data_IF_956225588616
#
_entry.id   IF_956225588616
#
_cell.length_a   1.000
_cell.length_b   1.000
_cell.length_c   1.000
_cell.angle_alpha   90.00
_cell.angle_beta   90.00
_cell.angle_gamma   90.00
#
_symmetry.space_group_name_H-M   'P 1'
#
loop_
_entity.id
_entity.type
_entity.pdbx_description
1 polymer ?
#
# COMPACT_ATOMS: atom_id res chain seq x y z
N UNK A 1 1.80 -1.26 1.02
CA UNK A 1 0.16 -2.07 1.37
C UNK A 1 0.03 -1.45 2.96
N UNK A 2 -1.60 -1.57 2.86
CA UNK A 2 -2.45 -1.20 3.85
C UNK A 2 -3.25 -2.27 4.49
N UNK A 3 -3.12 -2.63 5.85
CA UNK A 3 -4.24 -3.67 6.10
C UNK A 3 -5.08 -2.98 7.48
N UNK A 4 -6.47 -2.93 7.50
CA UNK A 4 -7.43 -2.46 8.79
C UNK A 4 -6.83 -3.56 9.79
N UNK A 5 -6.30 -3.02 10.88
CA UNK A 5 -6.14 -3.80 12.02
C UNK A 5 -7.31 -4.79 12.58
N UNK A 6 -7.59 -5.85 12.82
CA UNK A 6 -8.27 -6.56 13.77
C UNK A 6 -9.73 -6.07 13.06
N UNK A 7 -9.79 -5.77 11.72
CA UNK A 7 -11.29 -5.47 11.17
C UNK A 7 -12.06 -6.71 11.17
N UNK A 8 -11.87 -8.17 11.60
CA UNK A 8 -13.07 -9.17 11.84
C UNK A 8 -13.74 -8.90 13.09
N UNK A 9 -12.61 -8.37 14.04
CA UNK A 9 -13.28 -8.35 15.61
C UNK A 9 -13.99 -7.34 15.44
N UNK A 10 -13.60 -6.11 14.47
CA UNK A 10 -14.47 -4.86 14.90
C UNK A 10 -16.04 -5.06 13.74
N UNK A 11 -15.99 -6.07 13.08
CA UNK A 11 -17.73 -6.83 12.47
C UNK A 11 -18.34 -7.36 13.69
N UNK A 12 -16.79 -8.26 14.20
CA UNK A 12 -17.79 -9.31 15.05
C UNK A 12 -18.05 -8.40 16.55
N UNK A 13 -18.32 -7.60 16.52
CA UNK A 13 -18.33 -6.51 17.85
C UNK A 13 -19.06 -5.44 17.33
N UNK A 14 -19.24 -4.85 16.24
CA UNK A 14 -20.04 -4.05 16.16
C UNK A 14 -21.02 -3.69 14.71
N UNK A 15 -20.85 -5.06 14.12
CA UNK A 15 -21.72 -5.27 13.24
C UNK A 15 -21.16 -4.92 11.53
N UNK A 16 -21.59 -6.01 10.67
CA UNK A 16 -20.64 -5.41 9.39
C UNK A 16 -21.02 -3.90 9.35
N UNK A 17 -22.11 -3.32 8.82
CA UNK A 17 -22.54 -1.64 9.02
C UNK A 17 -21.66 -0.32 9.22
N UNK A 18 -20.73 -1.20 10.59
CA UNK A 18 -19.90 -0.15 10.58
C UNK A 18 -18.69 -0.63 10.25
N UNK A 19 -17.80 -1.93 9.81
CA UNK A 19 -17.03 -2.46 9.53
C UNK A 19 -16.88 -1.50 8.27
N UNK A 20 -18.07 -1.57 7.15
CA UNK A 20 -18.49 -0.74 5.88
C UNK A 20 -17.77 0.76 6.39
N UNK A 21 -18.43 1.26 7.17
CA UNK A 21 -17.91 2.82 7.58
C UNK A 21 -16.88 2.92 7.91
N UNK A 22 -15.79 2.07 8.39
CA UNK A 22 -14.64 1.86 9.30
C UNK A 22 -13.75 1.90 7.93
N UNK A 23 -14.13 1.08 6.46
CA UNK A 23 -13.72 0.76 5.49
C UNK A 23 -13.41 1.66 4.33
N UNK A 24 -15.10 2.87 4.23
CA UNK A 24 -15.48 4.28 4.09
C UNK A 24 -14.39 5.09 4.56
N UNK A 25 -13.94 4.97 6.01
CA UNK A 25 -13.29 6.07 6.57
C UNK A 25 -11.67 5.68 5.93
N UNK A 26 -11.36 4.52 6.13
CA UNK A 26 -10.19 4.75 5.72
C UNK A 26 -10.09 5.18 3.94
N UNK A 27 -11.03 4.67 3.21
CA UNK A 27 -10.82 4.79 1.79
C UNK A 27 -10.60 6.44 2.02
N UNK A 28 -11.56 7.26 2.14
CA UNK A 28 -11.84 8.70 2.34
C UNK A 28 -10.20 9.23 3.00
N UNK A 29 -10.01 9.09 3.85
CA UNK A 29 -9.03 9.69 4.60
C UNK A 29 -7.61 9.32 3.76
N UNK A 30 -7.33 8.11 3.73
CA UNK A 30 -6.22 7.79 2.50
C UNK A 30 -5.95 8.90 1.42
N UNK A 31 -7.46 8.78 0.61
CA UNK A 31 -7.06 9.47 -0.61
C UNK A 31 -7.06 11.11 -0.55
N UNK A 32 -7.59 11.53 0.48
CA UNK A 32 -6.83 12.70 1.05
C UNK A 32 -5.65 13.29 1.41
N UNK A 33 -5.74 12.28 2.47
CA UNK A 33 -4.39 11.91 2.68
C UNK A 33 -2.98 12.33 1.31
N UNK A 34 -2.95 11.05 0.68
CA UNK A 34 -2.22 10.84 -0.76
C UNK A 34 -2.13 11.85 -1.57
N UNK A 35 -3.24 12.25 -2.27
CA UNK A 35 -3.68 13.28 -3.25
C UNK A 35 -4.25 12.51 -4.40
N UNK A 36 -4.62 13.03 -5.26
CA UNK A 36 -4.98 12.58 -6.59
C UNK A 36 -3.40 12.19 -7.50
N UNK A 37 -2.67 12.38 -7.39
CA UNK A 37 -1.48 12.15 -8.04
C UNK A 37 -0.66 10.69 -8.10
N UNK A 38 -1.81 9.73 -7.25
CA UNK A 38 -1.51 8.76 -6.72
C UNK A 38 -1.93 7.39 -7.01
N UNK A 39 -1.65 6.00 -7.28
CA UNK A 39 -2.70 5.15 -7.66
C UNK A 39 -2.89 4.25 -6.16
N UNK A 40 -4.20 4.40 -6.10
CA UNK A 40 -4.59 4.12 -4.41
C UNK A 40 -5.93 3.15 -4.78
N UNK A 41 -5.82 1.92 -4.06
CA UNK A 41 -7.42 1.25 -4.02
C UNK A 41 -7.21 -0.13 -3.03
N UNK A 42 -8.68 -0.58 -2.77
CA UNK A 42 -8.82 -1.76 -2.14
C UNK A 42 -8.47 -2.90 -3.24
N UNK A 43 -7.72 -3.80 -2.30
CA UNK A 43 -7.03 -4.81 -3.33
C UNK A 43 -7.55 -6.20 -2.90
N UNK A 44 -7.92 -5.74 -1.30
CA UNK A 44 -8.84 -7.31 -0.77
C UNK A 44 -10.05 -6.57 0.06
N UNK A 45 -10.37 -7.82 1.38
CA UNK A 45 -11.61 -7.68 2.49
C UNK A 45 -11.14 -5.86 3.14
N UNK A 46 -10.19 -6.36 3.65
CA UNK A 46 -9.52 -5.06 4.56
C UNK A 46 -8.17 -4.43 3.87
N UNK A 47 -7.77 -5.14 2.87
CA UNK A 47 -6.41 -4.53 2.28
C UNK A 47 -6.32 -3.51 0.99
N UNK A 48 -5.64 -2.69 1.14
CA UNK A 48 -5.31 -1.28 0.19
C UNK A 48 -3.44 -1.71 -0.38
N UNK A 49 -3.97 -0.91 -1.35
CA UNK A 49 -2.44 -0.49 -1.83
C UNK A 49 -2.26 0.73 -2.37
N UNK A 50 -0.81 1.50 -2.66
CA UNK A 50 -0.98 2.47 -2.81
C UNK A 50 0.50 2.33 -3.86
N UNK A 51 0.56 3.11 -5.27
CA UNK A 51 2.26 3.22 -5.90
C UNK A 51 2.19 5.31 -5.50
N UNK A 52 3.66 5.06 -5.26
CA UNK A 52 3.21 6.31 -4.91
C UNK A 52 4.91 7.17 -5.23
N UNK A 53 5.40 7.76 -5.94
CA UNK A 53 6.19 8.93 -6.11
C UNK A 53 6.66 9.63 -4.70
N UNK A 54 8.00 8.82 -4.69
CA UNK A 54 9.04 9.59 -3.66
C UNK A 54 10.14 9.69 -3.63
N UNK A 55 10.89 10.71 -3.30
CA UNK A 55 12.44 11.28 -3.15
C UNK A 55 13.33 10.18 -2.90
N UNK A 56 12.63 9.42 -1.62
CA UNK A 56 13.48 8.41 -0.51
C UNK A 56 12.57 7.44 0.32
N UNK A 57 13.44 6.90 0.92
CA UNK A 57 12.32 5.70 1.76
C UNK A 57 11.66 6.61 3.01
N UNK A 58 12.65 8.16 3.86
CA UNK A 58 12.38 8.52 4.39
C UNK A 58 11.08 9.40 4.29
N UNK A 59 11.10 9.80 3.03
CA UNK A 59 9.60 10.73 2.59
C UNK A 59 8.48 9.42 2.07
N UNK A 60 8.79 7.91 2.44
CA UNK A 60 7.71 7.33 1.87
C UNK A 60 7.15 6.69 3.32
N UNK A 61 8.02 6.99 4.34
CA UNK A 61 8.00 6.48 5.85
C UNK A 61 6.82 7.38 6.26
N UNK A 62 7.15 9.27 6.13
CA UNK A 62 6.48 10.22 6.66
C UNK A 62 5.23 9.90 6.12
N UNK A 63 5.12 9.83 4.80
CA UNK A 63 3.99 9.79 4.08
C UNK A 63 2.69 8.83 4.37
N UNK A 64 3.51 7.21 4.54
CA UNK A 64 2.85 6.43 5.24
C UNK A 64 2.38 6.34 6.70
N UNK A 65 3.04 7.22 7.36
CA UNK A 65 2.55 7.36 8.89
C UNK A 65 1.89 8.66 9.10
N UNK A 66 1.98 9.81 7.90
CA UNK A 66 0.62 10.26 7.99
C UNK A 66 -0.86 9.54 7.57
N UNK A 67 -1.00 8.87 6.68
CA UNK A 67 -2.17 8.14 6.59
C UNK A 67 -2.38 7.75 7.77
N UNK A 68 -1.62 6.42 8.29
CA UNK A 68 -1.76 6.21 9.52
C UNK A 68 -2.70 6.86 10.47
N UNK A 69 -1.75 7.81 11.27
CA UNK A 69 -2.51 8.84 12.27
C UNK A 69 -3.43 9.75 11.84
N UNK A 70 -3.43 10.14 10.07
CA UNK A 70 -4.84 10.51 10.31
C UNK A 70 -6.23 9.47 10.10
N UNK A 71 -6.27 8.43 9.61
CA UNK A 71 -6.72 7.46 10.07
C UNK A 71 -7.53 7.16 11.05
N UNK A 72 -6.50 7.30 12.35
CA UNK A 72 -6.43 6.68 13.62
C UNK A 72 -7.58 7.71 14.12
N UNK A 73 -7.41 8.99 14.34
CA UNK A 73 -7.88 10.12 14.53
C UNK A 73 -9.45 10.05 14.09
N UNK A 74 -8.98 9.85 12.79
CA UNK A 74 -11.03 9.80 11.98
C UNK A 74 -11.63 8.99 12.05
N UNK A 75 -10.73 7.68 12.65
CA UNK A 75 -11.63 6.26 13.37
C UNK A 75 -11.94 6.07 14.79
N UNK A 76 -11.71 7.31 15.76
CA UNK A 76 -11.88 7.60 17.01
C UNK A 76 -12.99 7.13 17.06
N UNK A 77 -14.19 8.17 16.64
CA UNK A 77 -15.72 7.55 16.83
C UNK A 77 -16.17 6.52 17.06
N UNK A 78 -15.30 5.62 15.82
CA UNK A 78 -16.15 4.49 15.93
C UNK A 78 -15.27 3.24 17.34
N UNK A 79 -14.62 4.02 18.26
CA UNK A 79 -13.82 3.24 19.60
C UNK A 79 -15.29 2.53 20.45
N UNK A 80 -15.10 1.39 20.69
CA UNK A 80 -15.67 0.34 21.62
C UNK A 80 -15.07 -0.93 22.37
N UNK A 81 -15.59 -0.45 23.33
CA UNK A 81 -14.89 -1.63 24.59
C UNK A 81 -13.22 -1.62 24.41
N UNK A 82 -12.75 -0.26 24.37
CA UNK A 82 -11.25 -0.12 23.93
C UNK A 82 -10.50 -0.44 23.27
N UNK A 83 -11.80 -1.32 21.99
CA UNK A 83 -11.02 -1.50 20.35
C UNK A 83 -11.24 0.00 19.94
N UNK A 84 -10.04 0.29 19.27
CA UNK A 84 -10.45 1.62 18.40
C UNK A 84 -9.43 1.33 16.95
N UNK A 85 -10.45 1.34 16.13
CA UNK A 85 -9.57 0.88 14.45
C UNK A 85 -8.23 1.85 14.45
N UNK A 86 -7.34 0.80 13.72
CA UNK A 86 -6.11 1.58 13.32
C UNK A 86 -5.82 0.46 11.83
N UNK A 87 -4.53 1.02 11.38
CA UNK A 87 -4.08 0.22 9.93
C UNK A 87 -2.58 0.26 10.49
N UNK A 88 -2.50 -1.07 10.37
CA UNK A 88 -0.65 -1.13 9.63
C UNK A 88 -0.33 -1.08 8.20
N UNK A 89 1.35 -0.48 8.00
CA UNK A 89 1.20 -0.67 6.89
C UNK A 89 2.39 -1.34 7.01
N UNK A 90 2.77 -1.70 5.17
CA UNK A 90 4.02 -2.26 5.01
C UNK A 90 4.48 -1.27 3.89
N UNK A 91 5.53 -1.10 3.48
CA UNK A 91 5.85 -0.31 2.07
C UNK A 91 7.62 -0.68 1.70
N UNK A 92 7.80 -0.77 0.36
CA UNK A 92 8.81 -0.60 -0.21
C UNK A 92 9.17 0.76 -0.61
N UNK A 93 10.24 0.64 -1.36
CA UNK A 93 11.04 1.55 -2.00
C UNK A 93 11.80 1.54 -3.53
N UNK A 94 11.34 1.41 -4.65
CA UNK A 94 11.94 1.07 -5.84
C UNK A 94 12.61 2.18 -6.39
N UNK A 95 13.80 2.19 -7.14
CA UNK A 95 14.27 3.24 -7.98
C UNK A 95 13.55 2.97 -9.72
N UNK A 96 12.28 3.10 -10.02
CA UNK A 96 12.41 3.21 -11.14
C UNK A 96 13.29 4.41 -12.21
N UNK A 97 13.83 3.03 -13.48
CA UNK A 97 14.96 3.95 -14.09
C UNK A 97 14.23 4.50 -15.39
N UNK A 98 14.23 5.82 -15.42
CA UNK A 98 13.71 6.35 -16.61
C UNK A 98 14.02 5.78 -17.84
N UNK A 99 15.07 4.86 -18.52
CA UNK A 99 15.57 4.22 -19.35
C UNK A 99 14.54 2.94 -19.79
N UNK A 100 13.45 2.92 -18.99
CA UNK A 100 12.61 1.46 -19.28
C UNK A 100 11.48 2.23 -19.31
N UNK A 101 11.38 3.41 -19.28
CA UNK A 101 9.93 4.60 -19.62
C UNK A 101 10.86 4.89 -20.83
N UNK A 102 11.38 5.14 -21.44
CA UNK A 102 11.67 5.61 -22.85
C UNK A 102 12.22 4.81 -23.78
N UNK A 103 12.17 3.89 -23.96
CA UNK A 103 12.28 2.31 -24.65
C UNK A 103 11.01 1.77 -25.37
N UNK A 104 9.83 2.69 -25.38
CA UNK A 104 8.20 2.47 -26.18
C UNK A 104 8.40 0.81 -26.44
N UNK A 105 9.03 0.17 -26.17
CA UNK A 105 8.27 -1.91 -26.37
C UNK A 105 7.16 -2.14 -25.49
N UNK A 106 5.89 -1.88 -26.34
CA UNK A 106 4.93 -1.86 -25.45
C UNK A 106 4.37 -3.26 -25.06
N UNK A 107 4.51 -4.20 -25.72
CA UNK A 107 4.22 -5.44 -25.34
C UNK A 107 5.29 -6.28 -24.37
N UNK A 108 6.41 -6.04 -24.09
CA UNK A 108 7.47 -6.63 -23.01
C UNK A 108 7.96 -5.91 -21.87
N UNK A 109 7.03 -4.19 -21.97
CA UNK A 109 7.18 -3.61 -21.17
C UNK A 109 5.90 -4.08 -20.07
N UNK A 110 4.82 -4.23 -20.67
CA UNK A 110 3.59 -4.72 -19.85
C UNK A 110 3.88 -6.50 -18.90
N UNK A 111 4.45 -7.14 -19.78
CA UNK A 111 5.08 -8.75 -18.69
C UNK A 111 6.14 -7.84 -17.79
N UNK A 112 7.13 -7.67 -18.21
CA UNK A 112 8.40 -6.76 -16.98
C UNK A 112 7.98 -6.26 -15.65
N UNK A 113 6.82 -5.18 -16.26
CA UNK A 113 6.44 -3.95 -15.31
C UNK A 113 5.40 -4.77 -14.31
N UNK A 114 4.85 -5.97 -15.12
CA UNK A 114 3.53 -6.42 -14.12
C UNK A 114 4.37 -7.66 -13.02
N UNK A 115 5.51 -8.17 -13.41
CA UNK A 115 6.41 -9.30 -12.27
C UNK A 115 7.50 -7.80 -11.56
N UNK A 116 7.43 -6.59 -12.17
CA UNK A 116 7.98 -5.75 -11.06
C UNK A 116 7.00 -5.02 -9.86
N UNK A 117 5.64 -5.11 -10.25
CA UNK A 117 5.00 -4.66 -9.52
C UNK A 117 4.49 -5.86 -8.37
N UNK A 118 4.49 -6.92 -9.02
CA UNK A 118 4.19 -8.14 -7.77
C UNK A 118 5.29 -8.49 -6.72
N UNK A 119 6.44 -8.35 -7.61
CA UNK A 119 7.57 -8.18 -6.28
C UNK A 119 7.49 -7.12 -5.39
N UNK A 120 7.29 -5.99 -5.89
CA UNK A 120 7.20 -4.71 -4.87
C UNK A 120 6.16 -4.87 -4.03
N UNK A 121 4.92 -5.29 -4.12
CA UNK A 121 3.43 -5.95 -3.97
C UNK A 121 4.38 -7.00 -2.27
N UNK A 122 4.85 -7.81 -3.15
CA UNK A 122 5.55 -9.05 -1.87
C UNK A 122 6.55 -8.43 -1.14
N UNK A 123 7.36 -7.42 -1.15
CA UNK A 123 8.11 -6.80 -0.56
C UNK A 123 7.74 -5.84 0.77
N UNK A 124 6.99 -5.51 0.52
CA UNK A 124 5.61 -4.88 1.08
C UNK A 124 4.60 -5.35 1.85
N UNK A 125 4.36 -6.53 1.49
CA UNK A 125 3.47 -7.52 2.16
C UNK A 125 4.19 -7.94 3.74
N UNK A 126 5.15 -8.51 3.09
CA UNK A 126 6.80 -8.94 4.64
C UNK A 126 6.93 -7.42 4.99
N UNK A 127 7.12 -6.61 4.82
CA UNK A 127 7.39 -5.33 5.49
C UNK A 127 5.39 -5.20 6.63
N UNK A 128 4.45 -5.48 6.05
CA UNK A 128 3.43 -5.38 6.31
C UNK A 128 3.08 -6.67 7.61
N UNK A 129 3.29 -7.58 7.50
CA UNK A 129 3.57 -8.93 8.18
C UNK A 129 4.29 -8.18 9.37
N UNK A 130 5.98 -7.71 9.19
CA UNK A 130 5.61 -6.81 10.54
C UNK A 130 4.90 -5.93 11.56
N UNK A 131 5.18 -5.54 10.78
CA UNK A 131 4.04 -3.98 11.55
C UNK A 131 2.96 -4.65 12.43
N UNK A 132 2.03 -5.90 11.60
CA UNK A 132 1.44 -6.69 12.43
C UNK A 132 1.81 -7.35 13.42
N UNK A 133 3.14 -7.82 13.51
CA UNK A 133 3.59 -8.79 14.33
C UNK A 133 4.37 -8.11 15.69
N UNK A 134 4.34 -6.55 15.13
CA UNK A 134 5.41 -5.70 16.18
C UNK A 134 4.27 -5.15 17.27
N UNK A 135 2.96 -5.55 16.90
CA UNK A 135 1.71 -4.58 17.63
C UNK A 135 1.20 -3.79 17.14
N UNK A 136 1.07 -3.79 15.91
CA UNK A 136 0.09 -2.95 14.83
C UNK A 136 -0.20 -1.95 14.70
N UNK A 137 -0.79 -1.04 14.10
CA UNK A 137 -0.86 0.82 14.31
C UNK A 137 0.16 1.26 13.99
N UNK A 138 1.45 1.01 13.25
CA UNK A 138 2.35 1.19 12.76
C UNK A 138 2.88 1.43 11.17
N UNK A 139 4.16 1.76 10.70
CA UNK A 139 4.76 1.32 9.20
C UNK A 139 6.23 1.01 9.70
N UNK A 140 6.32 -0.27 9.16
CA UNK A 140 7.47 -0.82 8.74
C UNK A 140 7.42 -0.97 6.80
N UNK A 141 8.64 -1.03 6.95
CA UNK A 141 9.85 -0.80 5.67
C UNK A 141 10.29 -2.09 5.65
N UNK A 142 10.97 -2.12 3.81
CA UNK A 142 11.83 -2.86 3.93
C UNK A 142 12.47 -2.14 2.22
N UNK A 143 13.56 -1.68 2.62
CA UNK A 143 14.32 -1.45 1.09
C UNK A 143 14.66 -2.82 0.54
N UNK A 144 14.44 -2.09 -0.98
CA UNK A 144 14.29 -3.79 -2.27
C UNK A 144 16.04 -3.99 -1.66
N UNK A 145 16.71 -3.33 -1.94
CA UNK A 145 18.40 -4.22 -1.69
C UNK A 145 18.52 -5.07 -0.70
N UNK A 146 17.45 -5.24 0.50
CA UNK A 146 17.64 -5.95 1.73
C UNK A 146 17.19 -7.02 1.64
N UNK A 147 15.90 -7.05 0.72
CA UNK A 147 15.14 -8.32 -0.06
C UNK A 147 16.13 -9.56 -0.87
N UNK A 148 17.17 -8.91 -0.97
CA UNK A 148 18.09 -9.90 -2.19
C UNK A 148 17.95 -9.91 -3.74
N UNK A 149 17.22 -8.94 -3.77
CA UNK A 149 17.16 -8.43 -4.99
C UNK A 149 17.51 -7.14 -5.55
N UNK A 150 19.07 -7.25 -6.38
CA UNK A 150 19.58 -6.43 -6.94
C UNK A 150 18.75 -5.36 -8.06
N UNK A 151 18.48 -4.30 -7.55
CA UNK A 151 17.81 -3.74 -9.05
C UNK A 151 18.91 -2.74 -9.29
N UNK A 152 19.68 -3.04 -10.18
CA UNK A 152 20.44 -1.62 -11.25
C UNK A 152 19.97 -0.28 -10.91
N UNK A 153 21.62 0.32 -10.41
CA UNK A 153 21.49 1.78 -9.45
C UNK A 153 21.24 2.49 -10.87
N UNK A 154 20.20 2.94 -10.69
CA UNK A 154 20.05 4.27 -11.93
C UNK A 154 20.11 5.70 -11.53
N UNK A 155 20.61 6.75 -11.70
CA UNK A 155 20.53 7.72 -11.57
C UNK A 155 19.37 8.89 -11.83
N UNK A 156 18.82 9.87 -11.11
CA UNK A 156 18.58 11.18 -11.18
C UNK A 156 16.68 10.62 -11.88
N UNK A 157 15.55 11.53 -10.88
CA UNK A 157 14.50 11.76 -11.15
C UNK A 157 14.16 12.50 -12.01
N UNK A 158 13.03 11.75 -13.05
CA UNK A 158 12.44 12.63 -14.04
C UNK A 158 11.35 12.75 -13.66
N UNK A 159 10.14 14.11 -13.67
CA UNK A 159 8.68 14.33 -13.32
C UNK A 159 8.19 13.45 -14.08
N UNK A 160 7.22 12.43 -13.66
CA UNK A 160 6.57 12.24 -14.56
C UNK A 160 4.87 12.64 -15.33
N UNK A 161 5.08 12.68 -16.53
CA UNK A 161 3.65 12.99 -17.19
C UNK A 161 2.68 12.44 -16.45
N UNK A 162 1.45 13.17 -16.82
CA UNK A 162 0.05 13.02 -16.72
C UNK A 162 -0.32 11.72 -17.20
N UNK A 163 -0.96 10.41 -16.74
CA UNK A 163 -1.24 9.54 -16.87
C UNK A 163 -2.95 9.54 -16.56
N UNK A 164 -4.01 9.23 -17.66
CA UNK A 164 -5.24 8.83 -17.15
C UNK A 164 -5.19 7.30 -16.47
N UNK A 165 -6.39 7.48 -15.33
CA UNK A 165 -6.74 6.52 -14.55
C UNK A 165 -6.45 4.86 -15.41
N UNK A 166 -5.53 4.37 -15.03
CA UNK A 166 -5.39 2.63 -15.19
C UNK A 166 -6.51 1.88 -14.52
N UNK A 167 -7.47 1.22 -15.02
CA UNK A 167 -8.28 0.11 -14.11
C UNK A 167 -7.50 -0.50 -13.94
N UNK A 168 -7.34 -0.95 -12.25
CA UNK A 168 -6.59 -2.17 -12.03
C UNK A 168 -7.05 -3.36 -12.45
N UNK A 169 -6.25 -4.61 -13.12
CA UNK A 169 -7.00 -5.26 -13.72
C UNK A 169 -7.71 -6.27 -12.23
N UNK A 170 -8.89 -6.62 -12.06
CA UNK A 170 -9.77 -7.50 -10.83
C UNK A 170 -8.36 -8.49 -10.77
N UNK A 171 -8.44 -8.52 -9.24
CA UNK A 171 -7.06 -9.83 -8.64
C UNK A 171 -7.78 -11.18 -8.62
N UNK A 172 -7.93 -12.16 -9.99
CA UNK A 172 -8.56 -13.18 -10.27
C UNK A 172 -7.44 -14.05 -9.67
N UNK A 173 -6.19 -13.79 -9.51
CA UNK A 173 -5.85 -14.72 -9.14
C UNK A 173 -4.78 -14.58 -7.78
N UNK A 174 -4.43 -13.75 -6.96
CA UNK A 174 -3.85 -13.54 -5.84
C UNK A 174 -3.93 -14.74 -4.86
N UNK A 175 -5.41 -14.94 -4.46
CA UNK A 175 -5.69 -15.55 -3.68
C UNK A 175 -5.18 -16.72 -3.13
N UNK A 176 -4.56 -17.88 -4.30
CA UNK A 176 -4.19 -18.89 -4.01
C UNK A 176 -2.49 -18.82 -3.77
N UNK A 177 -1.59 -17.94 -3.47
CA UNK A 177 -0.18 -18.56 -3.06
C UNK A 177 0.13 -18.12 -1.85
N UNK A 178 -0.77 -17.75 -0.73
CA UNK A 178 0.09 -17.24 0.95
C UNK A 178 -1.02 -18.36 1.49
N UNK A 179 -1.20 -18.83 1.19
CA UNK A 179 -2.09 -20.42 1.92
C UNK A 179 -1.36 -21.85 2.05
N UNK A 180 0.07 -21.84 1.85
CA UNK A 180 0.89 -22.65 2.06
C UNK A 180 2.01 -22.85 2.85
#
# INVERSE_FOLDING_TARGET
>A
MFDLDRFKEINDCMGHAVGDRVLQTFAGTATATLGSDVLFGRIGGEEFAALIPVGDLGEGYAIADRVRRNFREAAARFAHDGLVPSVSVGFTVSVVSAAAAATGARADAQHAGNEGIDMLLEIADRALYRAKANGRNRVEATPVEEAGTTLARAPSIVPLIKTEPVAFPQARGWRRRVAQ
#
